data_IF_266199365963
#
_entry.id   IF_266199365963
#
_cell.length_a   1.000
_cell.length_b   1.000
_cell.length_c   1.000
_cell.angle_alpha   90.00
_cell.angle_beta   90.00
_cell.angle_gamma   90.00
#
_symmetry.space_group_name_H-M   'P 1'
#
loop_
_entity.id
_entity.type
_entity.pdbx_description
1 polymer ?
#
# COMPACT_ATOMS: atom_id res chain seq x y z
N UNK A 1 13.90 -4.62 -4.15
CA UNK A 1 14.59 -4.54 -3.16
C UNK A 1 16.09 -3.95 -3.63
N UNK A 2 16.52 -2.67 -4.24
CA UNK A 2 17.88 -2.95 -5.05
C UNK A 2 19.07 -2.63 -3.68
N UNK A 3 18.88 -2.96 -2.82
CA UNK A 3 20.35 -2.58 -1.94
C UNK A 3 19.97 -3.49 -0.53
N UNK A 4 20.48 -4.70 -0.85
CA UNK A 4 20.71 -6.02 0.21
C UNK A 4 21.90 -4.96 0.87
N UNK A 5 22.40 -4.84 0.43
CA UNK A 5 23.91 -4.28 0.79
C UNK A 5 23.61 -3.44 2.14
N UNK A 6 22.71 -2.42 2.01
CA UNK A 6 22.31 -1.58 3.03
C UNK A 6 21.31 -1.83 4.35
N UNK A 7 20.55 -2.45 3.33
CA UNK A 7 19.10 -3.14 4.47
C UNK A 7 19.43 -4.60 5.14
N UNK A 8 19.71 -4.80 5.80
CA UNK A 8 19.52 -6.49 6.12
C UNK A 8 18.43 -6.76 7.33
N UNK A 9 17.52 -6.15 7.21
CA UNK A 9 15.67 -6.46 7.74
C UNK A 9 14.84 -5.49 7.61
N UNK A 10 13.80 -6.21 7.37
CA UNK A 10 12.40 -5.32 7.42
C UNK A 10 11.46 -5.88 8.35
N UNK A 11 10.95 -5.07 9.49
CA UNK A 11 10.03 -5.85 9.94
C UNK A 11 8.74 -4.57 9.46
N UNK A 12 7.81 -5.37 9.27
CA UNK A 12 6.78 -4.90 8.81
C UNK A 12 5.26 -5.21 9.36
N UNK A 13 4.47 -4.16 10.34
CA UNK A 13 3.07 -4.34 11.04
C UNK A 13 2.03 -3.95 9.99
N UNK A 14 0.98 -4.76 10.10
CA UNK A 14 0.04 -4.78 9.23
C UNK A 14 0.22 -3.94 7.97
N UNK A 15 1.17 -4.87 7.45
CA UNK A 15 1.91 -4.60 5.93
C UNK A 15 0.79 -4.44 4.38
N UNK A 16 0.21 -3.29 4.04
CA UNK A 16 -0.63 -3.17 3.00
C UNK A 16 -0.25 -4.04 1.88
N UNK A 17 -0.35 -5.24 1.64
CA UNK A 17 -0.15 -6.34 0.85
C UNK A 17 -1.13 -6.61 -0.16
N UNK A 18 -1.47 -6.59 -1.03
CA UNK A 18 -2.64 -7.42 -2.50
C UNK A 18 -2.22 -8.56 -2.36
N UNK A 19 -3.26 -9.43 -1.98
CA UNK A 19 -2.89 -11.20 -2.87
C UNK A 19 -3.55 -11.14 -4.46
N UNK A 20 -3.68 -12.10 -4.87
CA UNK A 20 -3.75 -11.35 -6.65
C UNK A 20 -5.83 -11.16 -7.11
N UNK A 21 -6.49 -10.62 -5.76
CA UNK A 21 -7.49 -9.97 -5.80
C UNK A 21 -7.66 -8.45 -5.10
N UNK A 22 -6.09 -8.17 -4.50
CA UNK A 22 -6.55 -7.27 -3.32
C UNK A 22 -6.75 -6.34 -3.41
N UNK A 23 -6.61 -5.49 -4.67
CA UNK A 23 -7.35 -3.96 -4.67
C UNK A 23 -8.76 -4.43 -5.06
N UNK A 24 -8.96 -5.21 -5.45
CA UNK A 24 -11.13 -5.41 -5.26
C UNK A 24 -11.10 -5.47 -4.40
N UNK A 25 -10.56 -5.92 -3.31
CA UNK A 25 -11.24 -6.51 -1.93
C UNK A 25 -10.77 -5.71 -0.51
N UNK A 26 -9.83 -4.55 -1.34
CA UNK A 26 -9.26 -3.36 -0.55
C UNK A 26 -10.35 -2.25 -0.08
N UNK A 27 -11.49 -2.21 -1.04
CA UNK A 27 -12.48 -1.46 -1.11
C UNK A 27 -12.20 0.23 -1.50
N UNK A 28 -10.87 0.25 -2.03
CA UNK A 28 -10.53 1.80 -2.70
C UNK A 28 -10.85 1.99 -3.88
N UNK A 29 -10.70 0.62 -4.74
CA UNK A 29 -11.62 1.08 -5.84
C UNK A 29 -12.77 -0.05 -6.06
N UNK A 30 -13.73 -0.85 -5.28
CA UNK A 30 -14.28 -1.30 -5.95
C UNK A 30 -16.15 -0.44 -4.65
N UNK A 31 -15.93 0.27 -4.02
CA UNK A 31 -16.83 1.24 -3.33
C UNK A 31 -17.00 2.09 -4.98
N UNK A 32 -17.79 1.40 -5.44
CA UNK A 32 -18.66 1.91 -7.37
C UNK A 32 -18.66 3.11 -7.02
N UNK A 33 -19.52 3.67 -6.11
CA UNK A 33 -20.52 4.97 -5.68
C UNK A 33 -19.28 5.80 -5.45
N UNK A 34 -17.73 6.03 -5.35
CA UNK A 34 -16.33 6.66 -4.89
C UNK A 34 -15.44 7.30 -5.99
N UNK A 35 -15.20 6.33 -7.35
CA UNK A 35 -14.63 6.87 -8.42
C UNK A 35 -15.16 7.88 -9.58
N UNK A 36 -16.65 7.97 -9.18
CA UNK A 36 -17.27 9.57 -10.11
C UNK A 36 -17.25 10.10 -8.68
N UNK A 37 -17.19 10.13 -7.74
CA UNK A 37 -17.10 11.43 -6.51
C UNK A 37 -15.85 11.69 -6.54
N UNK A 38 -14.88 10.65 -6.36
CA UNK A 38 -13.58 10.92 -6.44
C UNK A 38 -12.92 11.81 -7.76
N UNK A 39 -13.77 11.40 -9.20
CA UNK A 39 -12.82 12.35 -10.23
C UNK A 39 -14.19 13.55 -10.01
N UNK A 40 -15.12 13.66 -9.57
CA UNK A 40 -15.84 15.05 -9.28
C UNK A 40 -15.09 15.94 -8.03
N UNK A 41 -14.24 15.44 -7.26
CA UNK A 41 -14.01 16.36 -6.15
C UNK A 41 -12.52 16.65 -6.95
N UNK A 42 -11.56 15.65 -7.71
CA UNK A 42 -10.98 16.36 -8.45
C UNK A 42 -11.20 16.98 -9.27
N UNK A 43 -11.96 16.93 -10.28
CA UNK A 43 -12.39 18.25 -11.28
C UNK A 43 -12.95 19.34 -10.78
N UNK A 44 -13.61 19.38 -9.62
CA UNK A 44 -13.92 20.44 -9.24
C UNK A 44 -12.52 21.39 -8.15
N UNK A 45 -11.49 20.72 -8.09
CA UNK A 45 -9.87 20.93 -7.70
C UNK A 45 -9.14 21.68 -8.38
N UNK A 46 -9.88 20.73 -10.22
CA UNK A 46 -9.17 21.39 -11.26
C UNK A 46 -9.50 22.99 -11.80
N UNK A 47 -10.85 23.15 -12.03
CA UNK A 47 -12.13 23.76 -11.83
C UNK A 47 -12.42 25.00 -11.37
N UNK A 48 -11.49 24.99 -10.25
CA UNK A 48 -11.48 26.19 -9.38
C UNK A 48 -10.27 27.60 -10.28
N UNK A 49 -11.40 28.22 -10.84
CA UNK A 49 -10.00 29.45 -11.73
C UNK A 49 -9.62 30.02 -10.95
N UNK A 50 -10.06 30.48 -9.89
CA UNK A 50 -9.32 31.25 -9.12
C UNK A 50 -8.08 31.20 -7.97
N UNK A 51 -7.93 30.29 -8.05
CA UNK A 51 -7.12 29.36 -6.54
C UNK A 51 -5.44 29.23 -6.99
N UNK A 52 -4.44 30.05 -6.31
CA UNK A 52 -3.07 29.53 -6.76
C UNK A 52 -2.78 28.15 -6.31
N UNK A 53 -1.66 27.56 -6.76
CA UNK A 53 -1.19 26.11 -6.02
C UNK A 53 -1.51 25.94 -4.91
N UNK A 54 -0.58 27.16 -3.87
CA UNK A 54 -0.76 26.60 -2.66
C UNK A 54 -2.54 26.83 -1.84
N UNK A 55 -3.24 27.50 -2.44
CA UNK A 55 -5.00 27.13 -2.22
C UNK A 55 -5.64 26.48 -2.79
N UNK A 56 -5.11 25.92 -4.14
CA UNK A 56 -5.63 24.39 -4.70
C UNK A 56 -5.31 23.27 -3.56
N UNK A 57 -4.02 23.17 -2.71
CA UNK A 57 -3.49 22.24 -1.88
C UNK A 57 -4.43 22.23 -1.10
N UNK A 58 -4.17 23.64 -0.63
CA UNK A 58 -5.32 23.63 0.75
C UNK A 58 -6.38 23.11 0.48
N UNK A 59 -7.24 23.23 -0.68
CA UNK A 59 -8.72 23.35 -0.47
C UNK A 59 -8.52 21.38 -0.75
N UNK A 60 -7.55 21.07 -1.42
CA UNK A 60 -7.34 19.26 -1.43
C UNK A 60 -7.21 18.76 -0.16
N UNK A 61 -6.72 18.99 0.70
CA UNK A 61 -6.09 18.81 1.97
C UNK A 61 -7.57 18.74 2.59
N UNK A 62 -8.21 19.83 2.93
CA UNK A 62 -9.47 20.50 3.94
C UNK A 62 -10.38 18.88 3.18
N UNK A 63 -10.80 19.11 2.27
CA UNK A 63 -11.76 18.53 1.47
C UNK A 63 -11.34 16.62 1.40
N UNK A 64 -10.65 16.27 1.70
CA UNK A 64 -9.59 14.54 1.39
C UNK A 64 -9.17 14.20 3.09
N UNK A 65 -9.37 15.10 3.75
CA UNK A 65 -8.43 14.40 5.24
C UNK A 65 -9.70 14.71 6.08
N UNK A 66 -10.76 16.05 6.02
CA UNK A 66 -11.82 15.71 7.39
C UNK A 66 -13.47 15.42 6.77
N UNK A 67 -13.63 14.47 7.25
CA UNK A 67 -15.03 13.81 7.35
C UNK A 67 -15.41 12.95 7.85
N UNK A 68 -16.50 11.59 8.05
CA UNK A 68 -16.44 10.43 8.23
C UNK A 68 -15.90 9.61 7.51
N UNK A 69 -15.78 8.46 7.61
CA UNK A 69 -14.83 7.05 7.19
C UNK A 69 -14.45 7.62 5.55
N UNK A 70 -15.20 8.12 4.68
CA UNK A 70 -15.31 8.22 3.30
C UNK A 70 -13.74 9.23 2.89
N UNK A 71 -13.68 10.21 3.56
CA UNK A 71 -13.01 11.45 3.44
C UNK A 71 -10.98 10.63 3.81
N UNK A 72 -11.05 9.56 5.00
CA UNK A 72 -9.99 8.72 4.82
C UNK A 72 -10.02 8.05 3.53
N UNK A 73 -10.30 7.33 2.53
CA UNK A 73 -10.55 6.56 1.75
C UNK A 73 -10.05 7.44 0.29
N UNK A 74 -10.85 8.75 0.35
CA UNK A 74 -10.08 9.69 -0.77
C UNK A 74 -8.54 10.25 -0.83
N UNK A 75 -8.52 10.33 0.16
CA UNK A 75 -7.33 11.27 0.72
C UNK A 75 -5.98 10.12 0.30
N UNK A 76 -6.71 8.81 0.93
CA UNK A 76 -5.58 7.52 0.31
C UNK A 76 -5.27 7.02 -1.13
N UNK A 77 -6.75 7.06 -1.83
CA UNK A 77 -6.67 6.86 -2.97
C UNK A 77 -5.71 8.06 -3.69
N UNK A 78 -5.33 9.17 -3.25
CA UNK A 78 -4.94 10.30 -4.04
C UNK A 78 -3.19 9.74 -3.87
N UNK A 79 -3.00 9.53 -2.41
CA UNK A 79 -1.05 9.09 -1.84
C UNK A 79 -1.40 8.10 -2.88
N UNK A 80 -2.17 6.52 -2.88
CA UNK A 80 -1.86 5.65 -3.59
C UNK A 80 -1.26 6.26 -5.16
N UNK A 81 -2.31 6.67 -6.03
CA UNK A 81 -2.13 7.05 -7.24
C UNK A 81 -1.07 7.78 -7.55
N UNK A 82 -0.59 8.87 -6.70
CA UNK A 82 0.84 9.70 -6.84
C UNK A 82 1.99 8.83 -6.83
N UNK A 83 1.55 7.63 -6.04
CA UNK A 83 2.97 7.11 -5.45
C UNK A 83 3.18 5.58 -6.26
N UNK A 84 1.93 5.34 -7.09
CA UNK A 84 2.37 4.23 -7.69
C UNK A 84 1.54 4.34 -9.14
N UNK A 85 0.79 4.90 -10.25
CA UNK A 85 0.55 5.50 -11.02
C UNK A 85 0.77 6.75 -11.10
N UNK A 86 1.86 7.45 -11.31
CA UNK A 86 2.02 8.68 -11.48
C UNK A 86 2.07 9.22 -12.88
N UNK A 87 1.67 10.33 -13.72
CA UNK A 87 1.77 10.49 -14.95
C UNK A 87 2.12 11.90 -14.92
N UNK A 88 3.27 12.39 -15.49
CA UNK A 88 4.07 13.26 -15.22
C UNK A 88 3.47 13.65 -16.64
N UNK A 89 3.21 13.55 -17.57
CA UNK A 89 2.10 14.26 -18.95
C UNK A 89 1.24 14.96 -18.44
N UNK A 90 0.41 15.23 -17.54
CA UNK A 90 -0.45 15.81 -16.85
C UNK A 90 0.28 17.41 -16.23
N UNK A 91 -0.74 18.65 -17.19
CA UNK A 91 -0.08 19.54 -17.17
C UNK A 91 -0.54 20.41 -15.71
N UNK A 92 -1.33 19.71 -14.95
CA UNK A 92 -2.14 19.95 -13.65
C UNK A 92 -2.39 18.98 -12.80
N UNK A 93 -2.49 19.19 -11.36
CA UNK A 93 -2.57 18.10 -10.25
C UNK A 93 -3.62 17.60 -10.27
N UNK A 94 -3.57 15.72 -10.25
CA UNK A 94 -2.84 15.18 -9.03
C UNK A 94 -2.17 14.34 -10.17
N UNK A 95 -1.56 14.75 -10.80
CA UNK A 95 -0.07 14.25 -11.90
C UNK A 95 -0.45 12.70 -11.49
N UNK A 96 -1.61 12.15 -11.63
CA UNK A 96 -1.48 10.64 -11.79
C UNK A 96 -2.86 9.67 -12.09
N UNK A 97 -2.75 9.08 -12.55
CA UNK A 97 -4.04 8.20 -13.81
C UNK A 97 -4.97 7.62 -12.64
N UNK A 98 -6.26 8.21 -12.82
CA UNK A 98 -7.27 7.54 -12.64
C UNK A 98 -8.12 6.95 -13.43
N UNK A 99 -8.27 5.31 -12.98
CA UNK A 99 -9.35 4.34 -13.92
C UNK A 99 -10.28 4.90 -13.99
N UNK A 100 -11.01 4.73 -15.80
CA UNK A 100 -12.07 5.24 -16.02
C UNK A 100 -13.21 4.91 -15.17
N UNK A 101 -15.02 5.47 -14.34
CA UNK A 101 -15.77 4.84 -14.28
C UNK A 101 -16.31 3.65 -14.89
N UNK A 102 -16.13 3.70 -16.21
CA UNK A 102 -16.71 2.44 -16.70
C UNK A 102 -16.04 1.15 -16.57
N UNK A 103 -14.56 1.35 -16.45
CA UNK A 103 -13.95 -0.19 -15.41
C UNK A 103 -14.94 -1.15 -14.53
N UNK A 104 -15.66 -1.91 -14.93
CA UNK A 104 -15.62 -3.03 -14.33
C UNK A 104 -14.80 -3.70 -14.06
N UNK A 105 -14.86 -4.74 -13.16
CA UNK A 105 -13.96 -6.01 -12.84
C UNK A 105 -14.21 -7.10 -14.26
N UNK A 106 -15.10 -6.93 -14.97
CA UNK A 106 -15.07 -7.31 -16.66
C UNK A 106 -14.57 -6.84 -17.74
N UNK A 107 -14.24 -5.59 -17.34
CA UNK A 107 -13.37 -4.98 -18.89
C UNK A 107 -12.20 -3.91 -18.56
N UNK A 108 -11.76 -4.41 -17.09
CA UNK A 108 -10.18 -4.06 -17.01
C UNK A 108 -9.49 -3.72 -18.60
N UNK A 109 -8.65 -2.73 -18.73
CA UNK A 109 -7.77 -2.35 -19.47
C UNK A 109 -6.24 -2.61 -18.89
N UNK A 110 -6.02 -3.63 -19.16
CA UNK A 110 -4.69 -4.30 -18.37
C UNK A 110 -3.46 -3.19 -18.22
N UNK A 111 -3.25 -2.66 -19.15
CA UNK A 111 -2.40 -1.53 -18.70
C UNK A 111 -2.88 -0.47 -17.99
N UNK A 112 -4.14 -0.13 -18.07
CA UNK A 112 -4.61 0.94 -16.94
C UNK A 112 -4.18 0.86 -15.47
N UNK A 113 -4.86 -0.67 -15.12
CA UNK A 113 -5.35 -1.10 -13.59
C UNK A 113 -3.82 -1.53 -13.70
N UNK A 114 -2.91 -1.90 -14.33
CA UNK A 114 -1.99 -2.80 -13.34
C UNK A 114 -0.90 -1.93 -12.32
N UNK A 115 -0.66 -0.71 -12.83
CA UNK A 115 0.10 0.05 -12.10
C UNK A 115 -0.56 0.33 -10.62
N UNK A 116 -2.37 0.52 -10.46
CA UNK A 116 -2.99 0.55 -9.09
C UNK A 116 -2.86 -0.89 -8.39
N UNK A 117 -2.51 -1.86 -9.49
CA UNK A 117 -3.04 -3.49 -8.38
C UNK A 117 -1.29 -3.63 -8.31
N UNK A 118 -0.14 -3.28 -8.67
CA UNK A 118 1.32 -3.32 -8.68
C UNK A 118 2.02 -2.51 -7.65
N UNK A 119 1.20 -1.39 -7.31
CA UNK A 119 1.90 -0.81 -5.91
C UNK A 119 1.63 -1.93 -4.72
N UNK A 120 0.55 -2.11 -4.50
CA UNK A 120 0.79 -3.39 -3.10
C UNK A 120 1.01 -4.47 -3.65
N UNK A 121 0.93 -5.26 -4.83
CA UNK A 121 0.72 -6.50 -5.69
C UNK A 121 1.63 -6.16 -6.16
N UNK A 122 1.39 -7.81 -7.35
CA UNK A 122 2.62 -7.88 -8.35
C UNK A 122 3.41 -8.99 -7.96
N UNK A 123 3.23 -9.56 -6.96
CA UNK A 123 4.16 -10.42 -5.88
C UNK A 123 5.33 -11.13 -6.61
N UNK A 124 4.42 -12.14 -7.45
CA UNK A 124 5.11 -13.01 -8.06
C UNK A 124 6.66 -12.75 -8.96
N UNK A 125 6.19 -11.73 -10.01
CA UNK A 125 7.25 -10.86 -10.63
C UNK A 125 8.22 -9.88 -9.59
N UNK A 126 7.84 -9.42 -8.84
CA UNK A 126 8.76 -8.73 -7.85
C UNK A 126 9.49 -9.89 -6.88
N UNK A 127 9.10 -10.52 -6.53
CA UNK A 127 9.77 -11.66 -5.75
C UNK A 127 11.03 -12.38 -7.09
N UNK A 128 10.45 -13.07 -8.07
CA UNK A 128 11.25 -13.17 -9.11
C UNK A 128 12.53 -12.34 -9.37
N UNK A 129 11.91 -11.09 -9.78
CA UNK A 129 13.21 -9.98 -10.18
C UNK A 129 14.36 -9.89 -9.03
N UNK A 130 13.55 -9.77 -8.07
CA UNK A 130 14.58 -9.46 -6.33
C UNK A 130 15.13 -10.40 -5.63
N UNK A 131 14.73 -11.94 -6.21
CA UNK A 131 14.54 -13.02 -5.67
C UNK A 131 16.38 -12.92 -5.23
N UNK A 132 17.11 -13.14 -5.41
CA UNK A 132 18.99 -13.03 -4.96
C UNK A 132 19.04 -11.76 -3.65
N UNK A 133 18.37 -10.63 -3.57
CA UNK A 133 18.51 -9.78 -3.16
C UNK A 133 17.66 -9.83 -1.90
N UNK A 134 16.30 -10.69 -1.42
CA UNK A 134 15.52 -11.28 -0.52
C UNK A 134 15.55 -12.02 0.12
N UNK A 135 16.56 -13.08 -0.59
CA UNK A 135 17.00 -14.31 0.78
C UNK A 135 18.49 -13.75 1.25
N UNK A 136 19.12 -12.00 0.96
CA UNK A 136 19.56 -11.58 2.37
C UNK A 136 18.84 -10.72 3.19
N UNK A 137 17.97 -10.64 3.03
CA UNK A 137 16.96 -9.59 4.14
C UNK A 137 16.07 -10.55 5.23
N UNK A 138 16.45 -10.33 6.18
CA UNK A 138 15.77 -10.81 7.41
C UNK A 138 14.20 -10.21 7.48
N UNK A 139 12.90 -11.07 6.96
CA UNK A 139 11.71 -10.36 6.57
C UNK A 139 10.73 -10.88 7.87
N UNK A 140 10.33 -10.22 8.56
CA UNK A 140 9.03 -10.32 10.13
C UNK A 140 7.85 -9.90 8.92
N UNK A 141 7.36 -10.06 9.09
CA UNK A 141 5.11 -9.81 9.13
C UNK A 141 4.41 -9.79 10.32
N UNK A 142 4.15 -8.79 10.84
CA UNK A 142 3.31 -8.75 11.34
C UNK A 142 1.78 -8.41 10.94
N UNK A 143 0.81 -8.96 11.90
CA UNK A 143 -0.39 -8.77 11.13
C UNK A 143 -1.56 -9.32 11.90
N UNK A 144 -2.45 -8.64 11.65
CA UNK A 144 -3.59 -8.87 12.86
C UNK A 144 -4.68 -9.72 12.20
N UNK A 145 -5.31 -10.93 12.93
CA UNK A 145 -6.28 -11.82 12.32
C UNK A 145 -7.51 -11.09 11.29
N UNK A 146 -7.82 -10.34 11.96
CA UNK A 146 -9.16 -9.60 11.16
C UNK A 146 -8.70 -8.07 11.12
N UNK A 147 -7.54 -8.08 10.36
CA UNK A 147 -7.28 -6.96 9.51
C UNK A 147 -7.89 -7.19 8.12
N UNK A 148 -8.75 -7.65 7.50
CA UNK A 148 -9.66 -7.77 6.44
C UNK A 148 -8.49 -8.12 5.17
N UNK A 149 -8.56 -7.45 4.35
CA UNK A 149 -7.65 -7.55 2.69
C UNK A 149 -5.90 -7.34 2.95
N UNK A 150 -5.87 -7.18 4.41
CA UNK A 150 -4.56 -6.55 4.66
C UNK A 150 -3.85 -8.29 5.33
N UNK A 151 -4.88 -8.77 6.38
CA UNK A 151 -4.22 -10.46 6.52
C UNK A 151 -4.61 -11.00 5.42
N UNK A 152 -5.31 -11.29 3.97
CA UNK A 152 -5.02 -12.14 2.86
C UNK A 152 -4.32 -11.62 2.40
N UNK A 153 -3.75 -10.35 1.90
CA UNK A 153 -2.34 -10.21 1.30
C UNK A 153 -1.14 -10.70 2.11
N UNK A 154 -0.98 -10.45 3.37
CA UNK A 154 -0.02 -10.67 4.14
C UNK A 154 0.57 -12.47 3.75
N UNK A 155 -0.93 -13.29 4.08
CA UNK A 155 -0.61 -14.33 4.21
C UNK A 155 -0.47 -14.97 2.52
N UNK A 156 -0.58 -14.44 1.45
CA UNK A 156 -0.41 -14.92 0.14
C UNK A 156 1.02 -14.49 0.14
N UNK A 157 1.06 -13.26 0.52
CA UNK A 157 2.98 -12.94 0.39
C UNK A 157 4.05 -13.63 1.10
N UNK A 158 3.77 -14.00 1.88
CA UNK A 158 3.93 -15.05 2.90
C UNK A 158 4.57 -16.50 2.34
N UNK A 159 3.74 -17.01 1.94
CA UNK A 159 3.35 -18.37 1.25
C UNK A 159 3.95 -18.23 0.13
N UNK A 160 4.16 -16.73 -0.82
CA UNK A 160 5.14 -16.79 -1.90
C UNK A 160 6.15 -17.15 -1.53
N UNK A 161 7.31 -15.96 -0.56
CA UNK A 161 8.49 -15.87 -0.17
C UNK A 161 8.62 -17.47 0.36
N UNK A 162 7.82 -18.09 1.42
CA UNK A 162 8.39 -19.86 1.88
C UNK A 162 8.46 -20.39 0.73
N UNK A 163 7.56 -20.31 -0.89
CA UNK A 163 7.55 -21.30 -1.90
C UNK A 163 8.77 -21.02 -2.69
N UNK A 164 9.20 -19.56 -2.68
CA UNK A 164 11.11 -19.12 -3.10
C UNK A 164 11.49 -19.90 -2.17
N UNK A 165 12.02 -20.17 -1.46
CA UNK A 165 12.73 -20.28 -0.32
C UNK A 165 13.48 -19.12 0.45
N UNK A 166 12.61 -18.06 0.25
CA UNK A 166 12.97 -16.69 0.85
C UNK A 166 12.69 -16.92 2.55
N UNK A 167 13.59 -16.58 3.39
CA UNK A 167 13.13 -17.09 5.12
C UNK A 167 12.23 -15.76 5.24
N UNK A 168 11.37 -15.94 5.88
CA UNK A 168 10.29 -15.20 6.18
C UNK A 168 9.62 -15.66 7.54
N UNK A 169 9.29 -14.32 8.60
CA UNK A 169 8.77 -14.93 10.03
C UNK A 169 7.49 -14.18 9.91
N UNK A 170 6.46 -14.77 10.36
CA UNK A 170 4.98 -14.59 10.41
C UNK A 170 4.69 -14.25 11.70
N UNK A 171 4.15 -13.37 12.16
CA UNK A 171 3.20 -13.10 13.46
C UNK A 171 2.05 -13.04 13.35
N UNK A 172 1.45 -13.86 13.81
CA UNK A 172 -0.35 -13.19 13.59
C UNK A 172 -0.96 -12.98 15.57
N UNK A 173 -1.74 -11.82 15.00
CA UNK A 173 -1.99 -11.54 16.79
C UNK A 173 -3.52 -11.60 16.46
N UNK A 174 -4.55 -11.75 17.79
CA UNK A 174 -5.90 -11.79 18.00
C UNK A 174 -6.05 -10.30 17.96
N UNK A 175 -6.26 -9.37 16.89
CA UNK A 175 -6.40 -8.10 16.54
C UNK A 175 -6.65 -7.67 15.02
N UNK A 176 -7.20 -6.58 14.73
CA UNK A 176 -7.28 -5.65 13.60
C UNK A 176 -5.93 -4.80 13.15
N UNK A 177 -6.19 -3.94 12.52
CA UNK A 177 -4.90 -2.68 12.04
C UNK A 177 -4.43 -1.75 12.87
N UNK A 178 -5.17 -1.14 14.21
CA UNK A 178 -5.05 -0.31 14.96
C UNK A 178 -4.87 -0.46 16.29
N UNK A 179 -5.49 -1.88 16.68
CA UNK A 179 -6.02 -1.76 17.96
C UNK A 179 -4.88 -2.46 18.90
N UNK A 180 -3.60 -2.95 18.51
CA UNK A 180 -2.95 -4.09 19.13
C UNK A 180 -1.58 -3.00 18.89
N UNK A 181 -1.41 -1.48 18.13
CA UNK A 181 0.04 -1.30 17.81
C UNK A 181 1.02 -0.87 18.76
N UNK A 182 0.28 -0.14 20.28
CA UNK A 182 1.31 -0.01 21.00
C UNK A 182 2.35 -1.23 21.82
N UNK A 183 1.47 -2.49 21.83
CA UNK A 183 1.57 -3.94 22.42
C UNK A 183 2.46 -4.25 21.32
N UNK A 184 2.13 -4.52 19.94
CA UNK A 184 3.32 -5.11 18.82
C UNK A 184 4.74 -4.09 18.79
N UNK A 185 4.41 -3.27 18.98
CA UNK A 185 5.92 -2.31 18.65
C UNK A 185 6.68 -2.47 20.02
N UNK A 186 6.21 -2.40 21.02
CA UNK A 186 6.99 -2.66 22.40
C UNK A 186 7.50 -4.12 22.45
N UNK A 187 6.34 -4.81 22.72
CA UNK A 187 6.87 -6.33 22.55
C UNK A 187 7.54 -7.17 21.69
N UNK A 188 7.42 -6.93 20.49
CA UNK A 188 7.61 -7.47 19.31
C UNK A 188 8.51 -7.18 18.44
N UNK A 189 8.31 -5.67 17.59
CA UNK A 189 9.15 -4.72 16.70
C UNK A 189 10.63 -4.53 17.39
N UNK A 190 10.33 -4.07 18.49
CA UNK A 190 11.35 -2.77 18.91
C UNK A 190 12.74 -4.01 19.48
N UNK A 191 11.75 -5.38 20.02
CA UNK A 191 13.22 -6.31 20.39
C UNK A 191 13.48 -7.03 19.29
N UNK A 192 12.79 -7.34 18.61
CA UNK A 192 13.76 -8.20 17.19
C UNK A 192 14.20 -7.25 16.24
N UNK A 193 14.54 -6.20 16.42
CA UNK A 193 15.49 -4.98 15.98
C UNK A 193 16.50 -4.76 16.72
N UNK A 194 15.99 -4.79 17.82
CA UNK A 194 17.50 -5.18 19.01
C UNK A 194 18.10 -6.35 18.25
N UNK A 195 17.49 -7.31 19.05
CA UNK A 195 17.92 -8.97 18.67
C UNK A 195 18.65 -8.98 17.24
N UNK A 196 18.73 -8.34 16.36
CA UNK A 196 18.93 -8.57 15.24
C UNK A 196 20.57 -7.62 15.22
N UNK A 197 20.13 -6.49 15.71
CA UNK A 197 21.95 -5.83 15.59
C UNK A 197 22.48 -6.25 16.47
N UNK A 198 22.36 -6.99 17.13
CA UNK A 198 22.98 -7.73 18.57
C UNK A 198 23.73 -8.97 18.04
N UNK A 199 22.83 -9.35 17.25
CA UNK A 199 23.26 -10.69 16.23
C UNK A 199 24.58 -10.16 14.96
N UNK A 200 24.18 -8.86 14.77
CA UNK A 200 25.60 -8.06 13.67
C UNK A 200 26.72 -7.79 14.22
N UNK A 201 27.01 -7.37 15.69
CA UNK A 201 28.24 -7.13 16.14
C UNK A 201 28.79 -7.89 16.77
N UNK A 202 28.19 -9.23 16.53
CA UNK A 202 29.16 -10.53 17.22
C UNK A 202 29.86 -11.40 16.43
N UNK A 203 29.95 -10.19 14.91
CA UNK A 203 30.96 -11.41 14.46
C UNK A 203 31.80 -10.21 13.71
#
# INVERSE_FOLDING_TARGET
MKHPDIFGMVYSLSPGLFDVNGILNSRFLTSYQNISEIQKVISEFFNEPNKNEIERYKYLTANLRYGPYDGYLKGFLLAYGSAFCPDASLETPPFFYLPDTSVTVTNINDKQFNCWINGFGGWEEKIKEHHSNLKKINIILDCGINDGWITDGTKYVSKLLEQNQIKVKTLWFDGGHTDKLHIRLKEHMLPSISKYFETQTSN
#
